data_IF_663821983740
#
_entry.id   IF_663821983740
#
_cell.length_a   1.000
_cell.length_b   1.000
_cell.length_c   1.000
_cell.angle_alpha   90.00
_cell.angle_beta   90.00
_cell.angle_gamma   90.00
#
_symmetry.space_group_name_H-M   'P 1'
#
loop_
_entity.id
_entity.type
_entity.pdbx_description
1 polymer ?
#
# COMPACT_ATOMS: atom_id res chain seq x y z
N UNK A 1 -9.08 13.76 -6.11
CA UNK A 1 -7.63 14.09 -5.41
C UNK A 1 -6.50 14.28 -6.42
N UNK A 2 -5.54 15.19 -6.01
CA UNK A 2 -4.78 15.63 -7.01
C UNK A 2 -3.68 14.36 -7.53
N UNK A 3 -2.99 14.68 -8.67
CA UNK A 3 -2.48 13.39 -9.32
C UNK A 3 -1.02 13.45 -8.78
N UNK A 4 0.14 12.70 -7.83
CA UNK A 4 1.37 12.81 -7.91
C UNK A 4 1.38 13.51 -6.37
N UNK A 5 0.54 13.33 -5.46
CA UNK A 5 0.64 14.22 -4.26
C UNK A 5 1.29 13.04 -3.30
N UNK A 6 1.25 11.99 -3.28
CA UNK A 6 1.87 11.14 -2.27
C UNK A 6 0.73 9.92 -2.00
N UNK A 7 -0.35 10.76 -2.19
CA UNK A 7 -1.79 10.16 -1.80
C UNK A 7 -1.88 9.18 -3.19
N UNK A 8 -3.20 7.77 -2.86
CA UNK A 8 -4.00 7.18 -3.69
C UNK A 8 -5.28 8.33 -4.54
N UNK A 9 -4.99 8.82 -5.44
CA UNK A 9 -5.83 9.46 -6.14
C UNK A 9 -7.11 8.73 -6.50
N UNK A 10 -7.97 8.28 -6.00
CA UNK A 10 -9.46 7.23 -6.29
C UNK A 10 -9.82 7.62 -7.47
N UNK A 11 -9.87 9.06 -8.21
CA UNK A 11 -10.89 8.83 -9.13
C UNK A 11 -9.87 8.65 -10.15
N UNK A 12 -8.42 8.65 -10.52
CA UNK A 12 -6.94 8.50 -11.56
C UNK A 12 -6.89 7.17 -11.64
N UNK A 13 -7.02 6.39 -10.50
CA UNK A 13 -6.66 4.72 -10.93
C UNK A 13 -7.82 3.61 -11.31
N UNK A 14 -7.50 2.63 -12.00
CA UNK A 14 -8.26 1.46 -12.57
C UNK A 14 -8.70 0.83 -11.80
N UNK A 15 -8.76 0.90 -10.52
CA UNK A 15 -9.36 0.01 -9.33
C UNK A 15 -11.06 0.04 -9.33
N UNK A 16 -11.39 1.51 -9.14
CA UNK A 16 -12.77 1.69 -8.96
C UNK A 16 -13.84 0.71 -10.39
N UNK A 17 -12.94 1.05 -11.42
CA UNK A 17 -13.48 0.40 -12.86
C UNK A 17 -13.89 -0.85 -12.40
N UNK A 18 -12.63 -1.91 -11.95
CA UNK A 18 -12.86 -3.19 -11.58
C UNK A 18 -13.49 -3.55 -10.69
N UNK A 19 -13.63 -2.66 -9.72
CA UNK A 19 -14.70 -3.37 -8.55
C UNK A 19 -15.93 -3.05 -9.23
N UNK A 20 -16.36 -1.81 -9.76
CA UNK A 20 -17.87 -1.64 -10.60
C UNK A 20 -18.49 -2.59 -11.07
N UNK A 21 -17.32 -2.71 -12.30
CA UNK A 21 -17.65 -3.58 -13.16
C UNK A 21 -17.94 -5.30 -12.74
N UNK A 22 -16.89 -5.51 -11.70
CA UNK A 22 -17.04 -7.18 -10.98
C UNK A 22 -18.39 -7.12 -10.19
N UNK A 23 -19.09 -5.95 -9.43
CA UNK A 23 -20.19 -5.98 -8.90
C UNK A 23 -21.49 -6.06 -9.91
N UNK A 24 -20.96 -5.60 -10.76
CA UNK A 24 -22.27 -5.10 -11.85
C UNK A 24 -22.71 -6.58 -12.56
N UNK A 25 -21.33 -6.96 -12.81
CA UNK A 25 -21.46 -8.40 -13.45
C UNK A 25 -22.18 -9.68 -12.39
N UNK A 26 -21.86 -9.07 -11.56
CA UNK A 26 -22.71 -10.18 -9.97
C UNK A 26 -22.04 -11.01 -9.57
N UNK A 27 -20.52 -10.20 -9.36
CA UNK A 27 -19.21 -10.48 -8.53
C UNK A 27 -18.25 -12.19 -9.17
N UNK A 28 -18.36 -12.12 -10.37
CA UNK A 28 -17.61 -13.72 -10.56
C UNK A 28 -16.15 -13.72 -10.47
N UNK A 29 -15.24 -12.28 -10.12
CA UNK A 29 -14.17 -12.65 -9.50
C UNK A 29 -14.38 -12.38 -7.77
N UNK A 30 -13.17 -13.31 -7.85
CA UNK A 30 -12.61 -13.14 -6.11
C UNK A 30 -11.78 -12.20 -5.73
N UNK A 31 -11.80 -11.67 -4.61
CA UNK A 31 -11.00 -10.19 -3.97
C UNK A 31 -9.67 -10.48 -4.50
N UNK A 32 -9.05 -11.85 -4.34
CA UNK A 32 -7.85 -12.19 -4.34
C UNK A 32 -7.39 -11.92 -6.12
N UNK A 33 -8.19 -12.41 -6.82
CA UNK A 33 -8.32 -12.19 -8.40
C UNK A 33 -8.71 -10.88 -8.78
N UNK A 34 -9.38 -10.00 -8.32
CA UNK A 34 -9.31 -8.95 -8.50
C UNK A 34 -7.87 -8.24 -8.00
N UNK A 35 -7.25 -8.18 -6.99
CA UNK A 35 -6.12 -7.49 -6.39
C UNK A 35 -5.16 -7.81 -7.42
N UNK A 36 -4.96 -8.83 -7.55
CA UNK A 36 -3.75 -9.12 -8.50
C UNK A 36 -3.85 -8.05 -9.67
N UNK A 37 -5.32 -8.36 -10.46
CA UNK A 37 -5.67 -7.59 -11.18
C UNK A 37 -5.31 -6.15 -11.66
N UNK A 38 -5.54 -5.76 -10.67
CA UNK A 38 -5.09 -4.16 -10.11
C UNK A 38 -4.05 -3.77 -9.93
N UNK A 39 -2.93 -5.11 -9.43
CA UNK A 39 -1.86 -4.78 -8.86
C UNK A 39 -0.99 -4.30 -10.62
N UNK A 40 -1.11 -5.60 -11.03
CA UNK A 40 -0.56 -5.62 -12.95
C UNK A 40 -1.10 -4.58 -13.47
N UNK A 41 -2.06 -4.10 -13.76
CA UNK A 41 -2.20 -2.63 -14.66
C UNK A 41 -1.79 -1.60 -13.72
N UNK A 42 -2.12 -1.33 -12.19
CA UNK A 42 -0.62 -0.41 -11.44
C UNK A 42 0.67 -0.41 -12.13
N UNK A 43 1.05 -1.60 -12.47
CA UNK A 43 2.44 -1.94 -13.21
C UNK A 43 2.91 -1.72 -14.23
N UNK A 44 1.92 -1.70 -15.30
CA UNK A 44 1.95 -0.69 -16.26
C UNK A 44 2.08 1.05 -16.55
N UNK A 45 1.70 0.96 -15.33
CA UNK A 45 1.61 2.59 -15.14
C UNK A 45 2.37 2.91 -15.07
N UNK A 46 3.32 2.72 -13.64
CA UNK A 46 4.29 2.72 -12.75
C UNK A 46 5.58 2.67 -12.78
N UNK A 47 5.75 1.29 -14.00
CA UNK A 47 6.67 0.75 -14.67
C UNK A 47 7.38 -0.52 -13.62
N UNK A 48 6.62 -0.51 -12.40
CA UNK A 48 6.61 -1.84 -11.36
C UNK A 48 5.97 -2.36 -11.04
N UNK A 49 5.47 -3.65 -10.56
CA UNK A 49 3.70 -3.80 -9.85
C UNK A 49 4.51 -3.66 -8.31
N UNK A 50 3.26 -3.01 -7.56
CA UNK A 50 3.40 -2.72 -6.11
C UNK A 50 2.41 -2.91 -5.82
N UNK A 51 1.86 -3.53 -4.28
CA UNK A 51 0.25 -3.71 -3.73
C UNK A 51 0.17 -2.36 -2.55
N UNK A 52 0.79 -1.95 -2.29
CA UNK A 52 1.06 -1.16 -0.87
C UNK A 52 0.39 0.19 -1.54
N UNK A 53 0.08 0.35 -2.44
CA UNK A 53 -1.45 1.35 -2.41
C UNK A 53 -2.66 1.17 -2.76
N UNK A 54 -2.76 -0.05 -3.62
CA UNK A 54 -3.93 -0.55 -3.84
C UNK A 54 -4.45 -1.78 -2.90
N UNK A 55 -3.79 -2.40 -2.20
CA UNK A 55 -4.63 -3.60 -0.79
C UNK A 55 -5.16 -2.85 -0.05
N UNK A 56 -4.76 -1.55 0.37
CA UNK A 56 -5.45 -0.72 1.37
C UNK A 56 -6.46 0.01 1.07
N UNK A 57 -6.61 0.30 -0.12
CA UNK A 57 -7.25 1.27 -0.76
C UNK A 57 -8.77 0.29 -1.22
N UNK A 58 -8.79 -1.48 -1.32
CA UNK A 58 -9.78 -2.12 -1.75
C UNK A 58 -10.13 -2.79 -0.32
N UNK A 59 -8.89 -3.31 0.12
CA UNK A 59 -9.43 -4.07 1.66
C UNK A 59 -9.52 -3.02 2.80
N UNK A 60 -9.15 -2.18 2.91
CA UNK A 60 -9.12 -1.40 4.05
C UNK A 60 -8.11 -1.48 4.75
N UNK A 61 -7.81 -0.85 5.75
CA UNK A 61 -6.95 -0.74 6.91
C UNK A 61 -5.79 -0.94 6.56
N UNK A 62 -4.67 -1.49 7.77
CA UNK A 62 -3.83 -1.28 7.31
C UNK A 62 -3.05 -2.68 6.75
N UNK A 63 -2.63 -2.87 5.69
CA UNK A 63 -2.13 -4.26 4.87
C UNK A 63 -0.60 -4.18 4.79
N UNK A 64 -0.27 -5.28 5.41
CA UNK A 64 1.27 -6.21 4.99
C UNK A 64 1.22 -6.87 3.86
N UNK A 65 2.34 -6.68 3.31
CA UNK A 65 2.60 -7.04 1.64
C UNK A 65 3.08 -8.39 2.15
N UNK A 66 2.58 -9.09 1.38
CA UNK A 66 3.64 -10.83 1.77
C UNK A 66 3.97 -11.25 0.45
N UNK A 67 3.07 -11.44 -0.55
CA UNK A 67 3.34 -11.92 -2.24
C UNK A 67 3.93 -13.41 -1.81
N UNK A 68 3.40 -13.89 -1.06
CA UNK A 68 4.23 -15.52 -1.15
C UNK A 68 2.46 -16.64 -0.72
N UNK A 69 2.83 -17.55 -1.28
CA UNK A 69 1.88 -18.75 -1.23
C UNK A 69 0.26 -17.77 -1.47
N UNK A 70 0.29 -17.34 -2.59
CA UNK A 70 -0.85 -16.92 -2.98
C UNK A 70 -1.83 -15.52 -2.56
N UNK A 71 -0.82 -15.34 -1.44
CA UNK A 71 -1.90 -14.26 -0.53
C UNK A 71 -0.86 -12.79 -0.75
N UNK A 72 -1.53 -11.76 -1.71
CA UNK A 72 -0.38 -10.57 -1.75
C UNK A 72 -0.61 -9.85 -0.67
N UNK A 73 -1.75 -9.77 0.18
CA UNK A 73 -1.62 -8.91 1.73
C UNK A 73 -2.35 -9.29 2.95
N UNK A 74 -1.86 -9.03 3.84
CA UNK A 74 -2.94 -9.34 5.28
C UNK A 74 -3.14 -8.15 6.46
N UNK A 75 -3.63 -8.44 6.56
CA UNK A 75 -4.67 -6.92 7.72
C UNK A 75 -3.99 -7.06 8.50
N UNK A 76 -3.06 -5.49 9.06
CA UNK A 76 -2.56 -5.40 10.58
C UNK A 76 -3.46 -4.85 11.30
N UNK A 77 -3.21 -4.72 12.57
CA UNK A 77 -4.02 -4.32 13.53
C UNK A 77 -3.91 -2.88 13.94
N UNK A 78 -4.56 -1.95 13.69
CA UNK A 78 -4.17 -0.73 14.20
C UNK A 78 -4.51 -0.12 15.29
N UNK A 79 -4.86 0.95 15.34
CA UNK A 79 -4.77 1.93 17.28
C UNK A 79 -6.34 2.36 16.71
N UNK A 80 -7.31 2.34 17.43
CA UNK A 80 -8.33 3.26 17.59
C UNK A 80 -8.37 4.61 17.97
N UNK A 81 -7.35 4.61 18.67
CA UNK A 81 -6.88 6.50 19.23
C UNK A 81 -5.88 7.12 18.32
N UNK A 82 -5.52 6.33 17.28
CA UNK A 82 -4.47 7.27 16.25
C UNK A 82 -5.19 8.22 15.42
N UNK A 83 -5.11 9.04 15.23
CA UNK A 83 -5.24 10.03 14.53
C UNK A 83 -4.69 10.42 13.46
N UNK A 84 -4.95 10.03 12.16
CA UNK A 84 -4.39 10.40 10.95
C UNK A 84 -4.02 11.76 10.32
N UNK A 85 -3.37 12.49 10.52
CA UNK A 85 -3.44 13.70 9.80
C UNK A 85 -2.73 14.15 8.78
N UNK A 86 -3.71 14.21 7.14
CA UNK A 86 -3.25 14.78 6.13
C UNK A 86 -2.95 15.97 5.63
N UNK A 87 -1.66 16.64 5.08
CA UNK A 87 -1.28 17.18 4.95
C UNK A 87 -0.85 17.57 3.28
N UNK A 88 -1.75 17.91 2.59
CA UNK A 88 -1.21 18.35 0.91
C UNK A 88 -0.39 19.77 0.62
N UNK A 89 0.85 19.50 0.82
CA UNK A 89 1.79 21.05 0.23
C UNK A 89 1.41 21.79 -0.96
N UNK A 90 0.22 21.44 -1.71
CA UNK A 90 -0.14 21.85 -2.91
C UNK A 90 0.89 21.85 -4.31
N UNK A 91 2.06 20.92 -4.01
CA UNK A 91 2.97 20.28 -4.90
C UNK A 91 2.79 19.02 -5.38
N UNK A 92 3.29 18.79 -6.62
CA UNK A 92 3.44 17.49 -7.26
C UNK A 92 4.64 16.83 -7.48
N UNK A 93 4.72 15.39 -7.28
CA UNK A 93 5.89 14.69 -7.26
C UNK A 93 5.43 13.52 -8.05
N UNK A 94 6.04 12.70 -8.96
CA UNK A 94 6.05 11.66 -9.52
C UNK A 94 6.59 10.46 -8.92
N UNK A 95 5.60 9.42 -8.83
CA UNK A 95 5.74 8.26 -8.26
C UNK A 95 7.26 7.60 -8.70
N UNK A 96 7.49 7.64 -9.94
CA UNK A 96 8.46 7.35 -10.92
C UNK A 96 9.59 7.75 -10.56
N UNK A 97 9.99 9.30 -10.76
CA UNK A 97 11.05 10.34 -10.05
C UNK A 97 11.28 9.93 -8.35
N UNK A 98 10.64 9.73 -8.13
CA UNK A 98 11.16 9.85 -6.62
C UNK A 98 11.17 8.58 -6.22
N UNK A 99 10.99 7.30 -7.14
CA UNK A 99 11.82 5.81 -6.91
C UNK A 99 12.87 6.00 -7.53
N UNK A 100 13.32 6.82 -8.71
CA UNK A 100 14.20 6.72 -9.69
C UNK A 100 15.67 7.45 -8.67
N UNK A 101 15.36 8.30 -7.84
CA UNK A 101 16.51 8.92 -6.63
C UNK A 101 16.80 8.04 -5.80
N UNK A 102 15.73 6.81 -5.40
CA UNK A 102 16.31 6.02 -5.01
C UNK A 102 18.19 5.44 -4.50
N UNK A 103 18.80 5.38 -3.91
CA UNK A 103 20.06 4.89 -3.96
C UNK A 103 20.12 3.08 -4.23
N UNK A 104 20.62 2.80 -5.46
CA UNK A 104 20.83 1.37 -5.57
C UNK A 104 21.39 0.42 -4.57
N UNK A 105 22.24 1.15 -3.69
CA UNK A 105 22.82 0.11 -2.63
C UNK A 105 22.34 0.71 -1.29
N UNK A 106 22.63 0.05 -0.22
CA UNK A 106 22.00 0.72 1.11
C UNK A 106 23.17 -0.15 2.09
N UNK A 107 23.71 0.45 2.91
CA UNK A 107 25.07 -0.50 4.59
C UNK A 107 24.22 -0.84 4.65
N UNK A 108 24.98 -2.38 5.30
CA UNK A 108 24.22 -2.84 6.28
C UNK A 108 23.06 -2.12 7.60
N UNK A 109 23.94 -2.01 8.09
CA UNK A 109 23.83 -1.49 9.17
C UNK A 109 22.32 -0.45 9.24
N UNK A 110 21.36 -0.14 8.00
CA UNK A 110 20.27 0.77 7.48
C UNK A 110 19.99 -0.53 7.18
N UNK A 111 19.81 -1.53 6.48
CA UNK A 111 19.11 -2.98 6.67
C UNK A 111 18.47 -3.19 7.53
N UNK A 112 19.93 -3.63 8.43
CA UNK A 112 19.21 -4.45 9.77
C UNK A 112 18.35 -3.43 10.86
N UNK A 113 18.65 -1.98 10.83
CA UNK A 113 17.87 -1.42 11.71
C UNK A 113 16.32 -1.09 11.10
N UNK A 114 16.29 -1.18 9.47
CA UNK A 114 14.93 -1.27 8.83
C UNK A 114 14.53 -2.50 9.59
N UNK A 115 14.84 -4.09 9.01
CA UNK A 115 14.01 -4.76 9.41
C UNK A 115 13.50 -4.96 10.89
N UNK A 116 14.59 -4.45 11.96
CA UNK A 116 13.90 -3.89 13.42
C UNK A 116 13.21 -3.11 13.46
N UNK A 117 12.91 -1.89 12.86
CA UNK A 117 11.72 -0.96 12.90
C UNK A 117 10.55 -1.84 12.35
N UNK A 118 10.45 -2.42 11.55
CA UNK A 118 9.48 -3.48 10.70
C UNK A 118 9.09 -4.42 11.61
N UNK A 119 9.76 -4.95 11.95
CA UNK A 119 9.79 -6.06 12.76
C UNK A 119 8.43 -5.90 14.30
N UNK A 120 9.39 -4.95 15.11
CA UNK A 120 8.86 -3.97 15.83
C UNK A 120 7.14 -3.36 16.09
N UNK A 121 7.32 -2.31 14.51
CA UNK A 121 6.08 -1.95 14.91
C UNK A 121 5.23 -2.82 14.28
N UNK A 122 5.37 -4.31 13.64
CA UNK A 122 3.97 -4.95 13.28
C UNK A 122 3.88 -5.96 14.26
N UNK A 123 4.97 -6.59 15.56
CA UNK A 123 4.87 -6.73 16.76
C UNK A 123 4.02 -6.43 18.10
N UNK A 124 4.17 -4.51 17.82
CA UNK A 124 4.01 -3.71 18.33
C UNK A 124 1.93 -3.12 18.12
N UNK A 125 1.50 -3.84 17.13
CA UNK A 125 0.18 -3.49 16.37
C UNK A 125 -0.20 -4.81 16.91
N UNK A 126 -0.21 -6.05 16.75
CA UNK A 126 -0.86 -7.36 17.28
C UNK A 126 -0.51 -7.51 18.98
N UNK A 127 0.22 -7.12 19.60
CA UNK A 127 0.21 -6.68 20.98
C UNK A 127 -0.51 -5.66 22.19
N UNK A 128 -0.71 -4.49 20.85
CA UNK A 128 -1.51 -3.38 21.46
C UNK A 128 -0.93 -2.69 22.19
N UNK A 129 0.79 -1.92 21.53
CA UNK A 129 1.92 -1.09 22.34
C UNK A 129 1.90 -0.11 21.48
N UNK A 130 0.77 0.99 21.14
CA UNK A 130 0.62 2.15 20.54
C UNK A 130 2.31 3.35 20.71
N UNK A 131 3.24 2.90 21.79
CA UNK A 131 4.39 3.69 22.16
C UNK A 131 5.38 2.84 21.90
N UNK A 132 5.32 1.53 21.49
CA UNK A 132 6.57 0.95 20.85
C UNK A 132 6.55 0.92 19.12
N UNK A 133 4.88 1.52 18.58
CA UNK A 133 4.85 1.25 17.30
C UNK A 133 4.94 2.65 16.97
N UNK A 134 5.00 3.71 17.65
CA UNK A 134 5.35 5.29 17.30
C UNK A 134 6.57 5.50 16.77
#
# INVERSE_FOLDING_TARGET
MPIGSGWVPAPARWWPVLMAMNEFCGKPLSDSTLLTLMGELEGRISGSVHYDNVAPCFLGGIQLMLQENDIISQAVPGFDDWLWVMAYPGIKVSTAEARAILPAQYRKEDCIRHGRLLAGFIHACHTRQPQLAA
#
